data_IF_176386015974
#
_entry.id   IF_176386015974
#
_cell.length_a   1.000
_cell.length_b   1.000
_cell.length_c   1.000
_cell.angle_alpha   90.00
_cell.angle_beta   90.00
_cell.angle_gamma   90.00
#
_symmetry.space_group_name_H-M   'P 1'
#
loop_
_entity.id
_entity.type
_entity.pdbx_description
1 polymer ?
#
# COMPACT_ATOMS: atom_id res chain seq x y z
N UNK A 1 23.06 17.47 -8.33
CA UNK A 1 22.01 17.10 -7.93
C UNK A 1 20.40 17.50 -8.72
N UNK A 2 19.76 16.33 -9.36
CA UNK A 2 18.66 16.93 -9.69
C UNK A 2 17.16 17.11 -9.21
N UNK A 3 17.20 18.48 -8.78
CA UNK A 3 16.35 19.46 -8.04
C UNK A 3 14.79 18.69 -8.68
N UNK A 4 14.46 18.67 -9.54
CA UNK A 4 13.01 18.23 -10.46
C UNK A 4 12.62 16.59 -10.27
N UNK A 5 13.53 15.99 -9.62
CA UNK A 5 12.81 14.56 -9.00
C UNK A 5 12.61 14.74 -7.63
N UNK A 6 13.20 15.71 -7.17
CA UNK A 6 12.63 15.91 -5.67
C UNK A 6 11.25 16.33 -5.31
N UNK A 7 10.93 17.65 -5.93
CA UNK A 7 9.68 18.71 -6.00
C UNK A 7 8.75 18.18 -5.94
N UNK A 8 7.50 18.00 -6.11
CA UNK A 8 6.25 17.83 -6.77
C UNK A 8 5.64 19.03 -6.67
N UNK A 9 5.22 19.81 -7.47
CA UNK A 9 3.93 20.07 -7.80
C UNK A 9 2.81 20.36 -7.90
N UNK A 10 2.08 19.98 -6.68
CA UNK A 10 0.36 19.28 -6.97
C UNK A 10 -0.38 20.51 -7.27
N UNK A 11 -1.03 20.68 -7.97
CA UNK A 11 -2.51 21.63 -8.18
C UNK A 11 -3.93 21.35 -7.79
N UNK A 12 -4.36 21.70 -7.07
CA UNK A 12 -5.60 21.49 -6.51
C UNK A 12 -6.62 22.39 -6.74
N UNK A 13 -7.80 22.19 -7.59
CA UNK A 13 -8.55 23.41 -7.83
C UNK A 13 -9.64 23.72 -6.76
N UNK A 14 -9.76 24.66 -6.51
CA UNK A 14 -10.09 25.74 -5.48
C UNK A 14 -9.21 26.76 -3.89
N UNK A 15 -9.55 27.21 -3.53
CA UNK A 15 -8.88 28.23 -2.50
C UNK A 15 -8.06 29.52 -3.56
N UNK A 16 -7.50 30.39 -2.22
CA UNK A 16 -6.83 31.44 -2.97
C UNK A 16 -5.28 31.06 -3.38
N UNK A 17 -4.84 32.18 -3.96
CA UNK A 17 -3.41 32.38 -4.52
C UNK A 17 -2.67 31.83 -3.13
N UNK A 18 -2.93 32.15 -2.27
CA UNK A 18 -2.28 32.36 -0.93
C UNK A 18 -3.16 31.41 -0.01
N UNK A 19 -3.53 30.24 -0.18
CA UNK A 19 -3.30 29.33 0.43
C UNK A 19 -2.41 27.68 -0.24
N UNK A 20 -1.90 28.83 -0.88
CA UNK A 20 -0.27 27.81 -1.28
C UNK A 20 0.81 27.24 -0.80
N UNK A 21 0.78 26.72 0.01
CA UNK A 21 1.47 25.97 0.98
C UNK A 21 2.80 24.79 0.51
N UNK A 22 3.98 25.49 0.82
CA UNK A 22 5.49 24.26 0.76
C UNK A 22 4.98 22.92 1.93
N UNK A 23 4.95 22.21 1.40
CA UNK A 23 4.25 21.34 2.50
C UNK A 23 6.13 20.34 2.14
N UNK A 24 6.71 20.01 3.75
CA UNK A 24 7.69 19.06 3.93
C UNK A 24 7.15 17.91 3.79
N UNK A 25 6.92 16.68 2.36
CA UNK A 25 6.31 15.68 2.68
C UNK A 25 5.94 15.64 1.42
N UNK A 26 5.28 14.41 1.17
CA UNK A 26 5.19 13.61 -0.20
C UNK A 26 3.68 14.11 -0.11
N UNK A 27 2.59 14.44 -1.05
CA UNK A 27 1.71 14.61 -0.96
C UNK A 27 1.27 13.74 -2.39
N UNK A 28 0.09 12.66 -2.25
CA UNK A 28 -0.11 11.87 -3.24
C UNK A 28 -1.68 11.30 -3.00
N UNK A 29 -2.38 12.19 -3.92
CA UNK A 29 -3.88 12.06 -4.73
C UNK A 29 -4.55 10.63 -4.70
N UNK A 30 -3.97 9.99 -3.88
CA UNK A 30 -5.07 8.51 -3.76
C UNK A 30 -5.21 8.35 -2.47
N UNK A 31 -6.78 7.34 -2.55
CA UNK A 31 -7.64 6.80 -1.70
C UNK A 31 -7.07 5.67 -0.79
N UNK A 32 -7.33 5.43 0.65
CA UNK A 32 -7.15 3.85 1.06
C UNK A 32 -8.14 3.20 -0.08
N UNK A 33 -7.84 2.06 0.29
CA UNK A 33 -8.35 0.96 -0.81
C UNK A 33 -9.60 0.47 0.11
N UNK A 34 -9.93 0.41 1.42
CA UNK A 34 -11.64 0.41 1.64
C UNK A 34 -11.89 1.68 2.17
N UNK A 35 -12.27 3.17 2.16
CA UNK A 35 -12.71 4.08 2.78
C UNK A 35 -13.82 3.73 3.58
N UNK A 36 -13.51 4.64 5.17
CA UNK A 36 -14.72 3.92 5.61
C UNK A 36 -14.24 2.84 6.89
N UNK A 37 -13.35 2.09 6.71
CA UNK A 37 -13.41 0.78 7.23
C UNK A 37 -11.37 1.17 7.79
N UNK A 38 -10.83 1.37 6.98
CA UNK A 38 -9.40 1.96 7.38
C UNK A 38 -9.38 3.45 7.72
N UNK A 39 -7.91 3.59 8.58
CA UNK A 39 -7.66 4.85 9.38
C UNK A 39 -7.27 6.16 8.18
N UNK A 40 -8.13 6.87 8.35
CA UNK A 40 -7.51 8.28 7.11
C UNK A 40 -6.18 8.72 7.93
N UNK A 41 -5.98 9.01 9.14
CA UNK A 41 -5.57 9.62 10.00
C UNK A 41 -5.05 8.95 11.24
N UNK A 42 -3.15 8.86 10.79
CA UNK A 42 -2.79 8.02 11.52
C UNK A 42 -1.25 8.78 12.29
N UNK A 43 -1.08 9.08 13.06
CA UNK A 43 -0.08 9.56 13.94
C UNK A 43 1.06 8.10 14.35
N UNK A 44 2.38 8.72 14.61
CA UNK A 44 3.79 7.71 15.25
C UNK A 44 3.28 6.61 14.18
N UNK A 45 3.02 6.56 12.88
CA UNK A 45 3.11 5.74 11.64
C UNK A 45 3.83 4.49 11.60
N UNK A 46 3.86 3.52 11.29
CA UNK A 46 5.06 2.68 10.69
C UNK A 46 4.63 2.01 9.72
N UNK A 47 5.42 2.48 8.21
CA UNK A 47 4.97 2.55 7.11
C UNK A 47 5.66 1.25 6.33
N UNK A 48 5.00 0.21 5.75
CA UNK A 48 5.98 -0.24 4.91
C UNK A 48 5.75 -0.62 3.54
N UNK A 49 6.93 -0.69 2.75
CA UNK A 49 6.69 -0.22 1.03
C UNK A 49 7.16 -1.38 0.34
N UNK A 50 6.20 -1.86 -0.60
CA UNK A 50 6.43 -3.03 -1.38
C UNK A 50 6.38 -2.85 -2.84
N UNK A 51 6.88 -3.90 -3.41
CA UNK A 51 6.61 -3.76 -4.82
C UNK A 51 6.06 -5.62 -5.08
N UNK A 52 5.46 -5.92 -4.13
CA UNK A 52 5.09 -6.99 -4.71
C UNK A 52 3.26 -7.13 -4.46
N UNK A 53 2.79 -7.96 -5.66
CA UNK A 53 0.95 -7.91 -5.94
C UNK A 53 0.68 -8.90 -4.54
N UNK A 54 0.01 -8.12 -3.38
CA UNK A 54 -1.13 -8.92 -3.00
C UNK A 54 -1.83 -9.63 -3.73
N UNK A 55 -2.04 -10.32 -4.67
CA UNK A 55 -3.15 -10.71 -5.07
C UNK A 55 -2.35 -11.69 -5.91
N UNK A 56 -3.67 -12.89 -5.98
CA UNK A 56 -3.15 -14.15 -6.71
C UNK A 56 -3.29 -13.81 -8.15
N UNK A 57 -1.88 -14.39 -9.28
CA UNK A 57 -2.15 -14.12 -10.42
C UNK A 57 -2.02 -15.61 -11.14
N UNK A 58 -3.17 -16.12 -11.90
CA UNK A 58 -3.26 -17.07 -12.66
C UNK A 58 -2.17 -17.14 -13.67
N UNK A 59 -1.86 -18.03 -13.76
CA UNK A 59 -0.46 -17.80 -14.50
C UNK A 59 -0.58 -18.41 -16.09
N UNK A 60 -0.53 -17.49 -17.17
CA UNK A 60 -0.81 -16.97 -18.11
C UNK A 60 -0.94 -18.21 -18.68
N UNK A 61 0.04 -19.66 -18.35
CA UNK A 61 0.70 -20.44 -19.80
C UNK A 61 0.73 -21.76 -18.38
N UNK A 62 0.45 -22.21 -17.89
CA UNK A 62 0.27 -23.40 -16.76
C UNK A 62 -0.90 -23.99 -16.57
N UNK A 63 -2.46 -23.33 -16.91
CA UNK A 63 -3.90 -23.78 -16.57
C UNK A 63 -4.50 -24.43 -16.86
N UNK A 64 -4.18 -24.18 -18.74
CA UNK A 64 -4.76 -24.86 -19.66
C UNK A 64 -5.01 -26.47 -19.59
N UNK A 65 -4.10 -27.31 -18.79
CA UNK A 65 -3.74 -28.46 -19.20
C UNK A 65 -5.01 -29.39 -18.24
N UNK A 66 -5.18 -28.91 -17.11
CA UNK A 66 -5.73 -30.36 -16.19
C UNK A 66 -7.41 -29.63 -15.33
N UNK A 67 -7.92 -28.73 -15.64
CA UNK A 67 -9.18 -28.42 -15.03
C UNK A 67 -10.32 -29.22 -15.79
N UNK A 68 -10.60 -30.27 -15.87
CA UNK A 68 -11.54 -31.00 -16.11
C UNK A 68 -12.88 -31.72 -14.95
N UNK A 69 -12.65 -31.35 -13.84
CA UNK A 69 -12.85 -31.84 -12.94
C UNK A 69 -13.50 -30.87 -11.93
N UNK A 70 -14.99 -30.82 -11.07
CA UNK A 70 -15.25 -29.62 -9.99
C UNK A 70 -14.67 -29.65 -9.28
N UNK A 71 -14.15 -30.99 -8.58
CA UNK A 71 -13.68 -31.01 -7.23
C UNK A 71 -12.08 -30.32 -7.15
N UNK A 72 -11.59 -30.38 -8.29
CA UNK A 72 -10.26 -29.31 -8.21
C UNK A 72 -10.60 -27.79 -8.24
N UNK A 73 -11.53 -27.27 -8.58
CA UNK A 73 -11.85 -26.11 -8.23
C UNK A 73 -11.99 -25.36 -6.81
N UNK A 74 -12.70 -26.63 -5.96
CA UNK A 74 -12.46 -25.91 -4.60
C UNK A 74 -11.11 -26.40 -3.82
N UNK A 75 -10.72 -26.82 -4.28
CA UNK A 75 -8.94 -27.00 -3.89
C UNK A 75 -8.04 -25.42 -4.37
N UNK A 76 -8.24 -25.62 -5.44
CA UNK A 76 -7.67 -23.88 -6.39
C UNK A 76 -7.87 -22.71 -5.56
N UNK A 77 -9.46 -22.32 -5.11
CA UNK A 77 -9.60 -21.51 -4.19
C UNK A 77 -9.19 -21.60 -2.78
N UNK A 78 -8.90 -22.68 -2.17
CA UNK A 78 -8.58 -22.76 -1.08
C UNK A 78 -7.19 -22.53 -0.77
N UNK A 79 -6.26 -22.97 -1.78
CA UNK A 79 -4.74 -22.72 -2.12
C UNK A 79 -4.81 -21.45 -2.26
N UNK A 80 -5.73 -20.35 -3.02
CA UNK A 80 -5.11 -18.77 -3.49
C UNK A 80 -5.72 -18.14 -1.69
N UNK A 81 -6.55 -18.60 -1.24
CA UNK A 81 -6.74 -17.99 0.28
C UNK A 81 -5.52 -18.07 0.57
N UNK A 82 -5.55 -19.24 1.46
CA UNK A 82 -4.35 -19.64 1.56
C UNK A 82 -2.81 -18.99 1.66
N UNK A 83 -2.92 -18.91 0.58
CA UNK A 83 -1.41 -17.82 -0.33
C UNK A 83 -1.31 -16.31 0.37
N UNK A 84 -2.88 -15.78 -0.07
CA UNK A 84 -2.88 -14.96 0.36
C UNK A 84 -2.89 -14.29 2.14
N UNK A 85 -3.78 -15.10 2.55
CA UNK A 85 -3.67 -15.18 4.12
C UNK A 85 -1.92 -15.22 4.30
N UNK A 86 -0.91 -16.09 4.04
CA UNK A 86 0.19 -16.79 4.96
C UNK A 86 0.96 -15.13 4.51
N UNK A 87 0.62 -14.31 3.25
CA UNK A 87 1.51 -12.94 2.61
C UNK A 87 0.75 -11.80 3.55
N UNK A 88 -0.21 -11.86 3.61
CA UNK A 88 -0.67 -10.60 4.96
C UNK A 88 -0.21 -10.72 6.40
N UNK A 89 -0.17 -12.55 6.74
CA UNK A 89 0.14 -12.58 8.16
C UNK A 89 1.75 -12.35 8.59
N UNK A 90 2.44 -12.36 7.81
CA UNK A 90 4.16 -11.72 7.47
C UNK A 90 3.97 -10.89 7.52
N UNK A 91 3.52 -10.06 6.88
CA UNK A 91 3.57 -8.72 7.07
C UNK A 91 2.95 -7.92 8.55
N UNK A 92 1.43 -8.20 8.80
CA UNK A 92 1.54 -8.28 10.17
C UNK A 92 2.16 -8.51 11.30
N UNK A 93 2.83 -9.54 11.21
CA UNK A 93 3.97 -10.18 12.21
C UNK A 93 4.88 -8.15 12.88
N UNK A 94 4.94 -7.52 11.64
CA UNK A 94 5.97 -6.04 11.87
C UNK A 94 4.96 -5.26 12.37
N UNK A 95 3.56 -5.48 12.32
CA UNK A 95 2.70 -4.49 13.11
C UNK A 95 2.50 -3.32 12.22
N UNK A 96 2.43 -3.33 11.15
CA UNK A 96 2.73 -1.89 10.38
C UNK A 96 1.26 -1.25 10.69
N UNK A 97 1.65 -0.11 10.34
CA UNK A 97 0.56 0.87 10.54
C UNK A 97 -0.66 1.46 8.92
N UNK A 98 0.47 1.84 7.80
CA UNK A 98 0.31 1.94 6.87
C UNK A 98 1.15 0.69 6.13
N UNK A 99 0.70 -0.18 4.87
CA UNK A 99 1.07 -0.68 3.63
C UNK A 99 1.14 0.19 2.63
N UNK A 100 1.48 0.61 1.61
CA UNK A 100 1.73 0.92 0.44
C UNK A 100 2.31 0.05 -0.62
N UNK A 101 1.46 -0.22 -1.57
CA UNK A 101 2.32 -1.52 -2.68
C UNK A 101 1.98 -1.04 -3.81
N UNK A 102 3.54 -0.54 -4.91
CA UNK A 102 3.06 -0.16 -6.04
C UNK A 102 2.26 -1.30 -7.18
N UNK A 103 1.79 -2.37 -6.66
CA UNK A 103 1.13 -3.21 -7.40
C UNK A 103 -0.60 -3.15 -6.98
N UNK A 104 -1.20 -4.39 -7.07
CA UNK A 104 -2.41 -4.92 -6.57
C UNK A 104 -2.47 -5.37 -5.50
N UNK A 105 -3.71 -5.42 -4.41
CA UNK A 105 -4.02 -5.65 -3.29
C UNK A 105 -5.71 -5.98 -3.25
N UNK A 106 -5.44 -7.54 -2.99
CA UNK A 106 -6.97 -8.24 -3.10
C UNK A 106 -8.26 -7.99 -2.51
N UNK A 107 -9.40 -7.90 -2.32
CA UNK A 107 -10.76 -7.31 -1.76
C UNK A 107 -9.96 -8.51 -0.34
N UNK A 108 -9.45 -9.46 -0.10
CA UNK A 108 -9.17 -10.69 0.72
C UNK A 108 -8.13 -10.07 1.57
N UNK A 109 -7.00 -9.44 0.60
CA UNK A 109 -5.91 -8.57 1.78
C UNK A 109 -6.38 -7.72 2.52
N UNK A 110 -7.17 -6.68 2.03
CA UNK A 110 -7.48 -5.66 2.25
C UNK A 110 -8.54 -6.07 3.33
N UNK A 111 -9.33 -6.63 3.82
CA UNK A 111 -10.07 -7.84 4.78
C UNK A 111 -9.24 -7.53 5.81
N UNK A 112 -8.04 -8.96 5.87
CA UNK A 112 -7.33 -9.28 6.65
C UNK A 112 -6.53 -7.65 7.60
N UNK A 113 -6.01 -6.82 6.55
CA UNK A 113 -5.41 -5.46 7.02
C UNK A 113 -6.38 -4.56 7.83
N UNK A 114 -7.75 -4.59 6.77
CA UNK A 114 -8.75 -3.64 7.97
C UNK A 114 -9.25 -4.66 8.88
N UNK A 115 -9.06 -6.00 9.28
CA UNK A 115 -9.10 -6.64 10.70
C UNK A 115 -8.55 -6.13 11.49
N UNK A 116 -6.70 -5.82 11.18
CA UNK A 116 -5.44 -5.95 11.94
C UNK A 116 -5.73 -4.19 12.12
N UNK A 117 -6.45 -3.24 11.12
CA UNK A 117 -6.34 -1.84 12.00
C UNK A 117 -5.37 -1.33 10.42
N UNK A 118 -4.97 -2.19 9.72
CA UNK A 118 -3.91 -1.71 8.90
C UNK A 118 -4.45 -0.88 7.54
N UNK A 119 -3.68 0.22 7.44
CA UNK A 119 -4.28 0.92 6.21
C UNK A 119 -3.88 0.65 4.74
N UNK A 120 -4.45 0.01 3.99
CA UNK A 120 -3.57 -0.21 2.38
C UNK A 120 -3.61 0.34 1.45
N UNK A 121 -2.59 0.86 0.69
CA UNK A 121 -2.88 1.72 -0.36
C UNK A 121 -2.25 1.10 -1.82
N UNK A 122 -2.92 0.56 -2.39
CA UNK A 122 -2.56 0.15 -3.77
C UNK A 122 -2.35 0.81 -4.94
N UNK A 123 -1.50 0.11 -5.73
CA UNK A 123 -1.08 0.86 -6.84
C UNK A 123 -0.70 1.91 -7.85
N UNK A 124 0.66 2.11 -6.59
CA UNK A 124 0.77 3.27 -6.40
C UNK A 124 2.03 3.36 -7.51
N UNK A 125 2.33 4.77 -8.19
CA UNK A 125 3.40 4.97 -9.32
C UNK A 125 4.56 4.72 -8.42
N UNK A 126 5.71 4.16 -9.53
CA UNK A 126 6.98 4.10 -8.80
C UNK A 126 7.71 5.55 -8.26
N UNK A 127 7.60 6.51 -9.61
CA UNK A 127 7.97 7.63 -8.80
C UNK A 127 7.24 8.34 -7.65
N UNK A 128 6.27 7.64 -7.22
CA UNK A 128 5.65 8.49 -6.27
C UNK A 128 6.11 7.77 -4.79
N UNK A 129 6.18 6.19 -5.32
CA UNK A 129 6.64 5.36 -4.52
C UNK A 129 8.30 5.47 -3.53
N UNK A 130 9.33 6.06 -4.70
CA UNK A 130 10.45 6.12 -4.44
C UNK A 130 10.55 7.61 -3.72
N UNK A 131 9.47 8.76 -3.96
CA UNK A 131 9.76 9.89 -3.44
C UNK A 131 9.22 9.50 -1.67
N UNK A 132 8.23 8.79 -1.41
CA UNK A 132 8.05 8.66 -0.21
C UNK A 132 8.97 7.98 0.54
N UNK A 133 9.64 6.69 -0.09
CA UNK A 133 10.91 6.01 0.75
C UNK A 133 12.20 6.81 0.83
N UNK A 134 12.30 7.98 0.23
CA UNK A 134 13.17 9.21 0.37
C UNK A 134 12.74 9.70 1.67
N UNK A 135 11.68 10.00 1.67
CA UNK A 135 10.81 11.46 2.12
C UNK A 135 10.39 10.54 4.24
N UNK A 136 10.72 9.19 4.04
CA UNK A 136 10.52 8.45 5.24
C UNK A 136 11.87 7.95 5.81
N UNK A 137 12.78 7.44 4.94
CA UNK A 137 13.94 6.78 4.66
C UNK A 137 13.88 5.13 4.55
N UNK A 138 12.91 4.89 4.09
CA UNK A 138 12.45 3.42 3.83
C UNK A 138 12.86 2.51 2.72
N UNK A 139 13.09 1.92 3.00
CA UNK A 139 13.19 0.55 1.65
C UNK A 139 12.42 -0.23 1.32
N UNK A 140 12.49 0.22 -0.35
CA UNK A 140 11.14 -0.57 -0.83
C UNK A 140 11.21 -2.11 -1.08
N UNK A 141 10.49 -2.85 -0.44
CA UNK A 141 10.85 -4.58 -0.22
C UNK A 141 10.02 -5.17 -1.53
N UNK A 142 10.99 -6.26 -2.20
CA UNK A 142 10.25 -6.52 -3.63
C UNK A 142 9.29 -7.68 -3.52
N UNK A 143 9.84 -8.27 -2.06
CA UNK A 143 8.91 -9.67 -1.85
C UNK A 143 8.67 -9.48 0.38
N UNK A 144 7.47 -10.06 0.34
CA UNK A 144 7.29 -10.03 1.58
C UNK A 144 7.96 -10.56 2.52
N UNK A 145 8.65 -11.89 2.13
CA UNK A 145 9.77 -13.24 2.55
C UNK A 145 10.73 -12.28 3.02
N UNK A 146 11.31 -11.41 2.21
CA UNK A 146 12.22 -10.59 2.66
C UNK A 146 12.33 -9.34 3.35
N UNK A 147 10.91 -9.01 4.19
CA UNK A 147 11.08 -8.05 4.85
C UNK A 147 11.56 -8.51 6.46
N UNK A 148 12.35 -7.23 6.75
CA UNK A 148 13.02 -7.03 7.90
C UNK A 148 12.18 -5.91 8.99
N UNK A 149 13.10 -6.25 10.03
CA UNK A 149 12.27 -5.21 11.21
C UNK A 149 13.05 -3.99 10.92
N UNK A 150 14.18 -3.63 10.25
CA UNK A 150 14.89 -2.49 9.56
C UNK A 150 14.23 -1.70 8.27
N UNK A 151 13.17 -2.98 7.79
CA UNK A 151 12.13 -2.03 6.67
C UNK A 151 10.96 -1.42 7.33
N UNK A 152 10.62 -1.69 8.57
CA UNK A 152 9.54 -1.29 9.06
C UNK A 152 10.09 0.71 9.49
N UNK A 153 9.85 1.32 8.77
CA UNK A 153 10.05 2.87 9.26
C UNK A 153 8.87 3.29 10.36
N UNK A 154 9.68 3.92 11.21
CA UNK A 154 8.51 4.58 11.84
C UNK A 154 9.33 6.16 11.52
N UNK A 155 7.68 6.84 11.31
CA UNK A 155 7.42 8.03 11.19
C UNK A 155 6.91 8.97 12.57
N UNK A 156 7.79 9.97 13.21
CA UNK A 156 7.64 10.68 14.32
C UNK A 156 6.18 12.11 14.08
N UNK A 157 5.28 12.19 15.06
CA UNK A 157 3.85 13.01 15.22
C UNK A 157 4.25 13.98 13.76
N UNK A 158 4.87 15.09 13.78
CA UNK A 158 5.48 16.02 12.57
C UNK A 158 5.01 15.96 10.93
N UNK A 159 4.52 14.25 10.46
CA UNK A 159 4.65 14.06 9.60
C UNK A 159 3.24 13.19 10.00
N UNK A 160 2.18 13.40 9.89
CA UNK A 160 1.08 12.54 10.01
C UNK A 160 0.89 12.42 8.46
N UNK A 161 0.66 11.05 8.28
CA UNK A 161 0.42 10.80 7.06
C UNK A 161 -1.53 10.68 7.07
N UNK A 162 -1.91 12.39 6.40
CA UNK A 162 -3.20 12.17 6.27
C UNK A 162 -3.34 11.67 4.40
N UNK A 163 -4.27 10.41 4.27
CA UNK A 163 -4.97 9.80 3.60
C UNK A 163 -6.23 11.02 3.04
N UNK A 164 -6.17 11.44 1.97
CA UNK A 164 -7.13 12.16 0.97
C UNK A 164 -8.27 11.83 1.67
N UNK A 165 -8.76 12.88 1.99
CA UNK A 165 -10.50 12.72 2.83
C UNK A 165 -10.98 13.45 1.52
N UNK A 166 -11.86 12.12 0.89
CA UNK A 166 -13.02 12.91 0.09
C UNK A 166 -13.81 13.59 0.61
N UNK A 167 -13.39 14.81 0.84
CA UNK A 167 -14.10 16.01 1.39
C UNK A 167 -14.18 16.83 0.45
N UNK A 168 -15.76 16.79 -0.81
CA UNK A 168 -16.33 17.58 -1.43
C UNK A 168 -17.47 16.67 -2.08
N UNK A 169 -18.03 16.60 -1.02
CA UNK A 169 -19.97 16.85 -1.50
C UNK A 169 -20.45 17.45 -0.38
#
# INVERSE_FOLDING_TARGET
MDIQKYIKVEKVPGGQLEDSVVRKGVMINKDVIAPGKMRRKIFNQRIILLDWPLQYKKGENQTNAELLKEEDWGVLLQLEEEYIERLCVQILKFKPDVVITEKGLSDLACHYFSKAGVSGMRRLRKTHNNRIAKACGAVIVNRPDELQQSDVVNRPDDLACCLPTSQNR
#
